data_IF_840174213859
#
_entry.id   IF_840174213859
#
_cell.length_a   1.000
_cell.length_b   1.000
_cell.length_c   1.000
_cell.angle_alpha   90.00
_cell.angle_beta   90.00
_cell.angle_gamma   90.00
#
_symmetry.space_group_name_H-M   'P 1'
#
loop_
_entity.id
_entity.type
_entity.pdbx_description
1 polymer ?
#
# COMPACT_ATOMS: atom_id res chain seq x y z
N UNK A 1 11.63 17.12 -12.16
CA UNK A 1 10.25 16.01 -11.84
C UNK A 1 10.62 14.90 -11.24
N UNK A 2 10.35 14.93 -9.96
CA UNK A 2 10.28 14.12 -9.29
C UNK A 2 9.26 13.30 -9.00
N UNK A 3 9.52 12.42 -9.74
CA UNK A 3 8.30 10.97 -9.54
C UNK A 3 8.83 10.34 -8.00
N UNK A 4 8.16 10.81 -6.86
CA UNK A 4 7.96 10.24 -5.58
C UNK A 4 7.42 9.00 -6.32
N UNK A 5 8.47 8.06 -5.58
CA UNK A 5 8.42 6.22 -5.62
C UNK A 5 7.14 5.71 -5.01
N UNK A 6 6.33 5.72 -5.09
CA UNK A 6 5.17 5.16 -4.26
C UNK A 6 5.69 3.81 -3.68
N UNK A 7 5.84 3.66 -2.45
CA UNK A 7 6.03 3.09 -1.44
C UNK A 7 4.78 1.47 -1.21
N UNK A 8 5.15 0.79 -1.27
CA UNK A 8 3.65 -0.79 -1.14
C UNK A 8 4.40 -1.47 -0.36
N UNK A 9 3.36 -1.64 1.02
CA UNK A 9 3.74 -2.31 2.43
C UNK A 9 2.67 -3.49 1.75
N UNK A 10 2.85 -4.88 2.26
CA UNK A 10 1.97 -5.91 2.72
C UNK A 10 2.07 -6.58 3.56
N UNK A 11 1.04 -7.33 3.88
CA UNK A 11 1.40 -8.16 5.05
C UNK A 11 1.81 -9.75 5.09
N UNK A 12 1.50 -9.79 3.65
CA UNK A 12 1.40 -10.87 2.74
C UNK A 12 0.73 -12.26 3.57
N UNK A 13 -0.71 -11.75 3.66
CA UNK A 13 -2.05 -12.19 3.80
C UNK A 13 -2.79 -12.42 2.45
N UNK A 14 -3.04 -13.51 2.39
CA UNK A 14 -3.38 -14.38 1.18
C UNK A 14 -4.20 -13.51 0.23
N UNK A 15 -5.19 -13.02 1.36
CA UNK A 15 -6.44 -11.90 0.34
C UNK A 15 -5.22 -10.89 -0.44
N UNK A 16 -4.39 -10.06 0.03
CA UNK A 16 -3.49 -9.30 -0.65
C UNK A 16 -3.07 -9.46 -1.67
N UNK A 17 -2.96 -10.99 -2.18
CA UNK A 17 -2.49 -11.28 -3.52
C UNK A 17 -3.84 -11.15 -4.46
N UNK A 18 -4.43 -11.41 -3.67
CA UNK A 18 -5.62 -12.23 -4.61
C UNK A 18 -6.69 -11.31 -5.13
N UNK A 19 -6.74 -10.11 -4.18
CA UNK A 19 -7.59 -9.53 -4.43
C UNK A 19 -6.68 -8.00 -5.29
N UNK A 20 -5.61 -8.04 -4.96
CA UNK A 20 -4.49 -7.20 -5.83
C UNK A 20 -4.70 -5.72 -4.90
N UNK A 21 -4.33 -5.73 -3.76
CA UNK A 21 -4.25 -4.47 -2.65
C UNK A 21 -2.87 -4.74 -1.83
N UNK A 22 -2.78 -3.63 -1.38
CA UNK A 22 -1.83 -3.19 -0.11
C UNK A 22 -2.21 -3.03 0.91
N UNK A 23 -1.69 -3.14 2.03
CA UNK A 23 -2.02 -2.66 3.50
C UNK A 23 -1.79 -1.30 3.94
N UNK A 24 -0.64 -0.76 3.16
CA UNK A 24 -0.62 0.39 3.16
C UNK A 24 0.71 1.16 1.54
N UNK A 25 -0.13 1.93 1.27
CA UNK A 25 0.91 3.12 0.40
C UNK A 25 1.56 4.06 0.92
N UNK A 26 3.11 4.69 0.97
CA UNK A 26 3.64 5.94 1.30
C UNK A 26 3.52 6.55 -0.08
N UNK A 27 2.92 8.02 -0.57
CA UNK A 27 3.44 8.64 -1.45
C UNK A 27 3.81 10.00 -0.92
N UNK A 28 4.74 10.26 -1.05
CA UNK A 28 5.94 11.60 -0.04
C UNK A 28 5.26 11.56 0.99
N UNK A 29 4.67 12.63 1.28
CA UNK A 29 4.24 13.11 2.87
C UNK A 29 2.95 12.34 3.53
N UNK A 30 2.13 11.66 2.49
CA UNK A 30 0.96 10.42 2.94
C UNK A 30 1.16 9.02 3.18
N UNK A 31 0.93 8.90 3.92
CA UNK A 31 0.28 7.23 4.06
C UNK A 31 -1.27 6.82 4.19
N UNK A 32 -1.45 6.27 2.99
CA UNK A 32 -3.01 5.67 3.22
C UNK A 32 -2.62 4.10 3.86
N UNK A 33 -3.99 4.01 4.25
CA UNK A 33 -4.06 3.07 4.99
C UNK A 33 -5.28 1.71 4.88
N UNK A 34 -5.31 0.79 4.02
CA UNK A 34 -6.90 -0.27 3.59
C UNK A 34 -7.40 -0.56 4.59
N UNK A 35 -8.50 0.12 4.58
CA UNK A 35 -9.79 -0.18 5.70
C UNK A 35 -9.37 -1.69 7.06
N UNK A 36 -9.43 -1.45 7.86
CA UNK A 36 -9.10 -2.82 9.07
C UNK A 36 -10.81 -2.91 9.31
N UNK A 37 -11.24 -3.83 9.43
CA UNK A 37 -12.14 -5.14 10.36
C UNK A 37 -11.17 -5.09 11.80
#
# INVERSE_FOLDING_TARGET
MVTDPRERVTTGAVWESQVGYCRAVRSGDYICVSGTA
#
